data_IF_721293997994
#
_entry.id   IF_721293997994
#
_cell.length_a   1.000
_cell.length_b   1.000
_cell.length_c   1.000
_cell.angle_alpha   90.00
_cell.angle_beta   90.00
_cell.angle_gamma   90.00
#
_symmetry.space_group_name_H-M   'P 1'
#
loop_
_entity.id
_entity.type
_entity.pdbx_description
1 polymer ?
#
# COMPACT_ATOMS: atom_id res chain seq x y z
N UNK A 1 -1.36 3.82 9.62
CA UNK A 1 -2.43 2.86 8.65
C UNK A 1 -1.41 1.56 7.74
N UNK A 2 0.30 2.33 7.57
CA UNK A 2 0.47 0.92 6.92
C UNK A 2 1.34 -0.45 7.70
N UNK A 3 1.18 0.54 9.09
CA UNK A 3 1.99 -0.44 9.93
C UNK A 3 0.93 -1.45 10.26
N UNK A 4 -0.44 -0.64 10.87
CA UNK A 4 -1.90 -1.65 11.09
C UNK A 4 -2.38 -2.39 10.28
N UNK A 5 -1.95 -2.17 8.74
CA UNK A 5 -2.66 -3.01 7.87
C UNK A 5 -1.32 -4.26 7.97
N UNK A 6 -0.12 -3.74 8.57
CA UNK A 6 0.83 -5.26 8.55
C UNK A 6 -0.01 -6.09 9.54
N UNK A 7 -0.20 -5.83 10.24
CA UNK A 7 -0.83 -6.08 11.55
C UNK A 7 -2.20 -6.86 11.50
N UNK A 8 -2.91 -6.28 10.96
CA UNK A 8 -4.34 -6.62 10.99
C UNK A 8 -4.79 -8.00 9.42
N UNK A 9 -3.92 -6.97 8.54
CA UNK A 9 -4.41 -8.16 6.87
C UNK A 9 -3.23 -8.80 6.12
N UNK A 10 -2.11 -8.39 6.98
CA UNK A 10 -0.70 -8.83 6.18
C UNK A 10 -0.41 -7.89 4.89
N UNK A 11 0.66 -7.06 5.29
CA UNK A 11 0.69 -6.12 3.76
C UNK A 11 2.31 -6.56 3.53
N UNK A 12 2.46 -6.29 2.41
CA UNK A 12 3.86 -5.85 1.64
C UNK A 12 4.02 -4.36 1.03
N UNK A 13 4.98 -3.53 1.92
CA UNK A 13 5.05 -2.21 1.14
C UNK A 13 6.28 -1.88 0.45
N UNK A 14 6.16 -1.46 -0.61
CA UNK A 14 7.37 -1.28 -1.35
C UNK A 14 7.73 0.10 -1.19
N UNK A 15 8.76 0.42 -1.35
CA UNK A 15 9.07 1.82 -1.12
C UNK A 15 10.17 2.27 -2.10
N UNK A 16 9.72 3.67 -2.67
CA UNK A 16 10.63 4.27 -3.46
C UNK A 16 11.78 5.34 -3.12
N UNK A 17 11.69 6.14 -2.44
CA UNK A 17 11.97 7.10 -1.81
C UNK A 17 13.24 7.01 -0.88
N UNK A 18 12.59 6.33 0.44
CA UNK A 18 13.27 5.61 2.04
C UNK A 18 13.10 4.57 1.97
N UNK A 19 14.08 3.80 2.24
CA UNK A 19 13.89 2.20 2.51
C UNK A 19 13.57 2.05 3.91
N UNK A 20 13.74 3.35 4.91
CA UNK A 20 13.15 3.46 6.39
C UNK A 20 11.99 3.34 5.99
N UNK A 21 11.43 4.39 5.52
CA UNK A 21 9.60 4.56 5.37
C UNK A 21 8.91 3.17 4.93
N UNK A 22 7.67 3.22 5.89
CA UNK A 22 7.05 3.80 7.00
C UNK A 22 7.85 3.73 8.34
N UNK A 23 8.75 2.30 8.04
CA UNK A 23 9.37 1.71 9.42
C UNK A 23 10.25 0.68 9.08
N UNK A 24 11.42 0.87 9.70
CA UNK A 24 12.33 -0.31 9.29
C UNK A 24 11.74 -1.58 9.62
N UNK A 25 10.69 -2.88 9.23
CA UNK A 25 10.27 -4.36 9.32
C UNK A 25 10.38 -4.87 8.50
N UNK A 26 10.28 -6.07 8.77
CA UNK A 26 10.43 -7.76 7.61
C UNK A 26 9.09 -7.52 6.54
N UNK A 27 8.22 -6.36 6.54
CA UNK A 27 7.06 -6.11 5.27
C UNK A 27 7.31 -5.06 4.33
N UNK A 28 8.46 -4.22 4.85
CA UNK A 28 8.96 -3.21 4.51
C UNK A 28 10.13 -3.64 3.49
N UNK A 29 9.84 -3.44 1.53
CA UNK A 29 10.94 -4.04 0.81
C UNK A 29 11.57 -2.45 0.50
N UNK A 30 12.78 -2.41 -0.25
CA UNK A 30 13.11 -1.13 -0.99
C UNK A 30 12.55 -1.48 -2.17
N UNK A 31 12.19 -0.71 -3.36
CA UNK A 31 12.04 -0.32 -4.53
C UNK A 31 12.61 1.00 -5.34
N UNK A 32 13.66 1.55 -4.46
CA UNK A 32 14.24 2.75 -4.69
C UNK A 32 14.88 2.78 -6.39
N UNK A 33 14.99 1.24 -6.39
CA UNK A 33 15.43 1.04 -7.91
C UNK A 33 14.80 1.29 -8.78
N UNK A 34 12.67 1.10 -8.36
CA UNK A 34 11.47 1.37 -9.41
C UNK A 34 11.62 -0.08 -10.29
N UNK A 35 12.67 -1.07 -9.81
CA UNK A 35 12.22 -2.70 -10.80
C UNK A 35 10.85 -2.69 -10.28
N UNK A 36 9.86 -2.76 -9.21
CA UNK A 36 8.68 -3.58 -8.86
C UNK A 36 7.59 -3.02 -9.52
N UNK A 37 7.45 -1.38 -9.09
CA UNK A 37 6.56 -0.41 -9.40
C UNK A 37 6.54 -0.60 -11.57
N UNK A 38 7.76 -0.47 -11.54
CA UNK A 38 7.77 -0.95 -13.43
C UNK A 38 7.13 -1.95 -13.91
N UNK A 39 7.67 -2.92 -13.14
CA UNK A 39 7.06 -4.55 -13.71
C UNK A 39 5.71 -4.87 -13.11
N UNK A 40 4.91 -3.71 -12.63
CA UNK A 40 3.60 -3.67 -11.97
C UNK A 40 2.73 -2.63 -12.77
N UNK A 41 3.25 -1.98 -13.44
CA UNK A 41 3.08 -0.87 -14.47
C UNK A 41 1.88 0.29 -13.84
N UNK A 42 2.64 0.34 -12.28
CA UNK A 42 2.34 1.57 -11.48
C UNK A 42 2.98 2.86 -11.31
N UNK A 43 2.07 4.14 -11.70
CA UNK A 43 1.68 5.43 -12.49
C UNK A 43 2.23 6.49 -11.14
N UNK A 44 1.83 5.82 -10.06
CA UNK A 44 1.36 6.98 -8.89
C UNK A 44 1.83 6.56 -7.92
N UNK A 45 2.09 7.01 -6.69
CA UNK A 45 1.89 6.43 -5.46
C UNK A 45 1.20 7.59 -4.57
N UNK A 46 0.88 6.67 -3.33
CA UNK A 46 0.43 5.55 -3.22
C UNK A 46 -0.48 4.83 -4.05
N UNK A 47 0.14 3.14 -4.42
CA UNK A 47 -1.16 2.25 -5.04
C UNK A 47 -0.78 1.27 -4.36
N UNK A 48 -2.40 0.51 -4.15
CA UNK A 48 -2.44 -0.35 -3.65
C UNK A 48 -2.89 -1.68 -3.90
N UNK A 49 -2.71 -2.81 -4.23
CA UNK A 49 -2.74 -4.23 -4.91
C UNK A 49 -3.33 -5.08 -3.97
N UNK A 50 -4.84 -5.68 -4.33
CA UNK A 50 -4.65 -6.88 -3.84
C UNK A 50 -4.46 -7.89 -4.34
N UNK A 51 -3.44 -9.03 -4.19
CA UNK A 51 -3.42 -9.92 -4.79
C UNK A 51 -3.29 -11.79 -4.14
N UNK A 52 -4.30 -12.93 -5.27
CA UNK A 52 -4.89 -13.43 -5.02
C UNK A 52 -4.17 -14.41 -5.69
N UNK A 53 -3.73 -15.67 -5.06
CA UNK A 53 -2.98 -16.92 -6.19
C UNK A 53 -1.87 -16.31 -7.05
N UNK A 54 -1.52 -15.39 -6.97
CA UNK A 54 -0.15 -14.50 -7.11
C UNK A 54 -0.59 -14.16 -8.51
N UNK A 55 -1.91 -13.71 -8.45
CA UNK A 55 -2.32 -12.77 -10.21
C UNK A 55 -2.92 -11.06 -8.67
N UNK A 56 -2.61 -10.33 -9.33
CA UNK A 56 -3.36 -8.78 -8.85
C UNK A 56 -5.19 -9.32 -9.88
N UNK A 57 -5.56 -8.90 -8.69
CA UNK A 57 -7.15 -9.23 -8.56
C UNK A 57 -7.59 -7.61 -8.52
N UNK A 58 -7.49 -6.56 -8.14
CA UNK A 58 -7.76 -5.19 -7.67
C UNK A 58 -6.85 -4.78 -7.26
N UNK A 59 -7.04 -3.22 -7.60
CA UNK A 59 -5.97 -2.03 -7.50
C UNK A 59 -6.93 -0.28 -7.01
N UNK A 60 -6.30 0.42 -6.67
CA UNK A 60 -6.71 1.69 -5.70
C UNK A 60 -5.27 2.16 -5.68
N UNK A 61 -5.31 3.57 -6.28
CA UNK A 61 -4.36 4.20 -6.18
C UNK A 61 -4.79 5.85 -5.76
N UNK A 62 -3.68 6.20 -5.19
CA UNK A 62 -4.21 7.55 -3.81
C UNK A 62 -4.43 6.94 -3.18
N UNK A 63 -5.15 7.80 -1.68
CA UNK A 63 -5.42 7.66 -0.43
C UNK A 63 -6.64 7.83 -0.82
N UNK A 64 -7.95 6.96 -0.40
CA UNK A 64 -9.25 6.93 -0.02
C UNK A 64 -9.47 5.80 0.87
N UNK A 65 -9.63 6.46 2.10
CA UNK A 65 -9.65 5.59 3.26
C UNK A 65 -10.90 4.47 2.96
N UNK A 66 -12.24 5.12 1.79
CA UNK A 66 -13.27 4.04 2.02
C UNK A 66 -12.83 3.01 1.00
N UNK A 67 -12.00 3.01 -0.34
CA UNK A 67 -11.62 1.88 -1.04
C UNK A 67 -10.39 1.39 -0.57
N UNK A 68 -9.87 1.75 0.30
CA UNK A 68 -9.11 0.96 1.15
C UNK A 68 -9.25 0.18 2.00
N UNK A 69 -10.47 0.44 2.86
CA UNK A 69 -10.79 -0.50 3.54
C UNK A 69 -11.63 -1.40 3.19
N UNK A 70 -12.40 -1.07 1.68
CA UNK A 70 -13.11 -2.21 1.03
C UNK A 70 -12.33 -3.11 0.57
N UNK A 71 -11.29 -2.89 -0.27
CA UNK A 71 -9.71 -3.60 -0.76
C UNK A 71 -9.42 -4.66 0.31
N UNK A 72 -9.38 -3.80 1.66
CA UNK A 72 -8.67 -4.82 2.77
C UNK A 72 -9.66 -5.70 3.14
N UNK A 73 -11.13 -4.84 3.44
CA UNK A 73 -12.11 -5.87 4.65
C UNK A 73 -11.31 -4.98 5.77
N UNK A 74 -10.53 -4.33 6.12
CA UNK A 74 -10.14 -4.14 7.42
C UNK A 74 -10.58 -2.58 7.92
N UNK A 75 -11.61 -2.25 8.66
CA UNK A 75 -12.42 -0.85 8.94
C UNK A 75 -11.92 -0.27 9.96
N UNK A 76 -11.97 1.61 10.17
CA UNK A 76 -11.37 2.65 10.90
C UNK A 76 -9.88 2.91 11.10
N UNK A 77 -9.21 2.75 9.36
CA UNK A 77 -7.99 2.81 9.05
C UNK A 77 -7.68 4.34 8.82
N UNK A 78 -6.76 4.68 9.77
CA UNK A 78 -6.15 6.06 9.98
C UNK A 78 -7.66 6.97 10.20
N UNK A 79 -8.27 7.08 11.36
CA UNK A 79 -8.76 7.72 11.57
C UNK A 79 -8.71 9.28 11.55
N UNK A 80 -7.31 9.40 12.30
CA UNK A 80 -6.80 11.22 12.10
C UNK A 80 -6.42 11.66 10.76
N UNK A 81 -6.42 10.52 9.51
CA UNK A 81 -6.42 11.34 8.32
C UNK A 81 -7.35 11.65 7.45
N UNK A 82 -6.96 12.62 6.87
CA UNK A 82 -8.43 13.37 6.15
C UNK A 82 -8.71 11.88 5.03
N UNK A 83 -10.13 11.72 4.94
CA UNK A 83 -10.63 10.56 4.29
C UNK A 83 -10.38 10.71 2.28
N UNK A 84 -9.77 11.20 2.17
CA UNK A 84 -9.07 11.09 0.69
C UNK A 84 -8.03 11.92 0.05
N UNK A 85 -6.65 11.82 -0.09
CA UNK A 85 -5.69 12.32 -0.39
C UNK A 85 -5.07 12.14 -2.09
N UNK A 86 -5.39 12.09 -2.75
CA UNK A 86 -4.67 11.91 -4.14
C UNK A 86 -2.80 11.90 -4.17
N UNK A 87 -3.03 10.87 -5.29
CA UNK A 87 -1.68 10.01 -5.47
C UNK A 87 -0.91 11.26 -6.37
#
# INVERSE_FOLDING_TARGET
VLADLSERAGLTAYTQDDATFPAVADWVVDDTDLAISWHLDLEAVPTLLRIEAGREVERTTGWDRDRWEQLTGVADLGPDLPAFKPG
#
